data_IF_313027505669
#
_entry.id   IF_313027505669
#
_cell.length_a   1.000
_cell.length_b   1.000
_cell.length_c   1.000
_cell.angle_alpha   90.00
_cell.angle_beta   90.00
_cell.angle_gamma   90.00
#
_symmetry.space_group_name_H-M   'P 1'
#
loop_
_entity.id
_entity.type
_entity.pdbx_description
1 polymer ?
#
# COMPACT_ATOMS: atom_id res chain seq x y z
N UNK A 1 22.56 -14.74 -62.93
CA UNK A 1 23.76 -14.49 -63.13
C UNK A 1 24.16 -13.80 -61.55
N UNK A 2 24.26 -14.11 -60.46
CA UNK A 2 25.49 -14.54 -60.00
C UNK A 2 25.61 -12.41 -59.25
N UNK A 3 26.44 -12.54 -58.45
CA UNK A 3 26.21 -13.32 -57.05
C UNK A 3 26.43 -12.69 -55.23
N UNK A 4 26.54 -13.43 -54.51
CA UNK A 4 26.92 -12.93 -53.03
C UNK A 4 27.41 -11.56 -52.72
N UNK A 5 27.90 -11.16 -52.02
CA UNK A 5 27.69 -11.34 -50.46
C UNK A 5 28.31 -10.07 -49.54
N UNK A 6 27.58 -10.51 -47.90
CA UNK A 6 28.16 -10.02 -46.92
C UNK A 6 28.69 -8.60 -46.90
N UNK A 7 28.82 -7.97 -46.08
CA UNK A 7 28.79 -8.06 -44.65
C UNK A 7 28.55 -6.86 -43.54
N UNK A 8 27.57 -7.48 -42.43
CA UNK A 8 27.27 -7.12 -41.28
C UNK A 8 29.00 -6.72 -40.35
N UNK A 9 29.09 -5.06 -40.84
CA UNK A 9 30.42 -4.38 -40.52
C UNK A 9 29.50 -3.66 -38.89
N UNK A 10 29.92 -4.09 -37.47
CA UNK A 10 29.48 -3.67 -36.39
C UNK A 10 30.02 -2.02 -36.42
N UNK A 11 28.86 -1.06 -35.95
CA UNK A 11 29.53 0.03 -35.85
C UNK A 11 30.60 -0.32 -34.12
N UNK A 12 31.98 -0.70 -34.87
CA UNK A 12 33.29 -0.48 -33.89
C UNK A 12 33.00 0.94 -33.10
N UNK A 13 32.17 1.50 -31.96
CA UNK A 13 33.01 2.71 -31.51
C UNK A 13 33.91 2.61 -30.63
N UNK A 14 35.44 2.56 -32.00
CA UNK A 14 36.18 2.87 -31.11
C UNK A 14 35.91 3.87 -30.70
N UNK A 15 36.06 4.08 -28.94
CA UNK A 15 36.43 5.27 -28.40
C UNK A 15 37.67 5.35 -28.20
N UNK A 16 38.21 6.48 -29.01
CA UNK A 16 39.35 7.24 -29.53
C UNK A 16 39.18 7.81 -28.02
N UNK A 17 40.37 7.45 -27.01
CA UNK A 17 40.88 7.83 -25.92
C UNK A 17 41.72 8.36 -26.31
N UNK A 18 41.81 9.63 -26.94
CA UNK A 18 42.47 11.19 -26.98
C UNK A 18 43.09 10.99 -25.53
N UNK A 19 44.35 11.22 -25.17
CA UNK A 19 44.75 11.12 -24.00
C UNK A 19 44.75 13.08 -23.68
N UNK A 20 43.43 13.86 -23.29
CA UNK A 20 43.34 14.69 -22.85
C UNK A 20 44.68 15.21 -21.89
N UNK A 21 45.74 15.78 -22.94
CA UNK A 21 46.63 16.39 -21.78
C UNK A 21 46.65 18.01 -22.07
N UNK A 22 45.75 18.56 -21.53
CA UNK A 22 45.65 20.50 -21.28
C UNK A 22 45.14 20.71 -19.95
N UNK A 23 46.01 21.03 -19.33
CA UNK A 23 45.48 21.46 -17.82
C UNK A 23 43.72 22.37 -17.32
N UNK A 24 43.16 21.16 -16.46
CA UNK A 24 42.16 22.51 -15.93
C UNK A 24 40.79 21.35 -15.96
N UNK A 25 40.21 20.74 -16.42
CA UNK A 25 38.80 20.67 -16.68
C UNK A 25 38.40 18.98 -16.67
N UNK A 26 37.73 18.43 -15.61
CA UNK A 26 37.33 17.53 -15.55
C UNK A 26 35.94 17.53 -15.87
N UNK A 27 34.95 16.92 -17.00
CA UNK A 27 33.68 16.76 -16.96
C UNK A 27 32.94 16.70 -16.26
N UNK A 28 32.32 16.85 -15.03
CA UNK A 28 31.52 16.31 -14.60
C UNK A 28 29.81 16.24 -14.89
N UNK A 29 29.81 15.15 -15.18
CA UNK A 29 28.57 14.55 -15.38
C UNK A 29 27.55 14.93 -14.55
N UNK A 30 26.96 15.85 -14.31
CA UNK A 30 25.82 16.75 -13.43
C UNK A 30 24.38 16.37 -13.99
N UNK A 31 23.29 15.70 -13.59
CA UNK A 31 22.06 15.37 -14.01
C UNK A 31 21.12 15.79 -12.62
N UNK A 32 19.72 16.27 -13.26
CA UNK A 32 19.11 16.67 -11.86
C UNK A 32 17.64 15.92 -12.11
N UNK A 33 17.04 15.04 -11.72
CA UNK A 33 15.78 14.29 -11.91
C UNK A 33 15.33 14.92 -10.69
N UNK A 34 13.97 14.95 -10.63
CA UNK A 34 13.07 15.76 -9.75
C UNK A 34 12.11 13.77 -9.07
N UNK A 35 12.35 13.39 -8.21
CA UNK A 35 11.95 12.18 -8.21
C UNK A 35 10.49 12.40 -6.85
N UNK A 36 9.57 12.38 -7.51
CA UNK A 36 8.17 12.24 -7.19
C UNK A 36 7.48 10.97 -6.34
N UNK A 37 7.94 10.65 -5.53
CA UNK A 37 7.36 9.16 -4.89
C UNK A 37 5.84 9.44 -4.59
N UNK A 38 4.96 8.46 -5.01
CA UNK A 38 3.71 8.66 -4.75
C UNK A 38 3.10 8.13 -3.31
N UNK A 39 3.45 9.30 -2.20
CA UNK A 39 3.16 8.97 -1.11
C UNK A 39 3.28 8.08 -0.34
N UNK A 40 4.87 8.08 0.32
CA UNK A 40 5.10 6.93 0.95
C UNK A 40 4.22 6.73 2.18
N UNK A 41 3.54 5.44 2.27
CA UNK A 41 2.96 5.49 3.47
C UNK A 41 3.56 4.79 4.67
N UNK A 42 4.04 5.30 6.00
CA UNK A 42 4.82 4.45 6.81
C UNK A 42 4.13 3.39 7.43
N UNK A 43 2.76 3.63 7.54
CA UNK A 43 1.78 2.37 7.71
C UNK A 43 1.78 1.04 6.45
N UNK A 44 2.23 -0.45 6.99
CA UNK A 44 2.81 -1.25 6.16
C UNK A 44 0.81 -1.44 5.87
N UNK A 45 0.60 -1.99 4.65
CA UNK A 45 -0.76 -2.37 3.85
C UNK A 45 -1.96 -2.63 4.33
N UNK A 46 -2.59 -1.72 4.29
CA UNK A 46 -4.13 -1.73 4.72
C UNK A 46 -4.58 -2.52 4.01
N UNK A 47 -4.45 -4.03 4.64
CA UNK A 47 -5.01 -5.68 4.07
C UNK A 47 -6.59 -5.22 4.40
N UNK A 48 -7.40 -5.45 3.42
CA UNK A 48 -8.64 -5.68 3.26
C UNK A 48 -9.19 -6.69 3.85
N UNK A 49 -10.06 -7.04 4.69
CA UNK A 49 -10.33 -8.48 5.03
C UNK A 49 -12.36 -8.14 4.40
N UNK A 50 -12.51 -9.03 3.63
CA UNK A 50 -13.81 -8.72 3.13
C UNK A 50 -14.50 -10.01 3.81
N UNK A 51 -14.21 -10.71 4.48
CA UNK A 51 -14.73 -11.84 5.05
C UNK A 51 -15.08 -11.65 6.31
N UNK A 52 -14.34 -10.96 7.24
CA UNK A 52 -14.96 -9.73 8.63
C UNK A 52 -16.01 -9.29 8.04
N UNK A 53 -16.02 -8.39 6.80
CA UNK A 53 -17.34 -7.38 6.64
C UNK A 53 -18.32 -7.43 7.51
N UNK A 54 -18.76 -9.30 7.21
CA UNK A 54 -20.45 -9.27 7.61
C UNK A 54 -20.47 -9.11 9.06
N UNK A 55 -19.03 -9.96 10.60
CA UNK A 55 -19.89 -9.68 11.41
C UNK A 55 -19.44 -8.49 12.02
N UNK A 56 -18.35 -7.71 11.86
CA UNK A 56 -18.18 -5.96 11.78
C UNK A 56 -19.64 -5.38 11.52
N UNK A 57 -20.50 -5.21 10.54
CA UNK A 57 -21.72 -4.81 9.88
C UNK A 57 -22.72 -5.37 10.91
N UNK A 58 -22.81 -6.49 11.68
CA UNK A 58 -23.83 -7.16 12.47
C UNK A 58 -22.91 -6.56 13.97
N UNK A 59 -22.23 -7.11 14.20
CA UNK A 59 -21.87 -5.82 15.67
C UNK A 59 -21.98 -4.45 15.50
N UNK A 60 -22.04 -3.43 14.47
CA UNK A 60 -22.16 -2.52 14.51
C UNK A 60 -23.84 -1.77 14.59
N UNK A 61 -24.73 -2.98 13.74
CA UNK A 61 -26.11 -2.73 13.73
C UNK A 61 -26.42 -2.73 15.48
N UNK A 62 -25.78 -4.19 16.04
CA UNK A 62 -26.34 -4.42 17.17
C UNK A 62 -26.04 -3.43 18.41
N UNK A 63 -25.31 -2.65 17.70
CA UNK A 63 -24.31 -1.59 18.92
C UNK A 63 -25.37 -0.04 19.09
N UNK A 64 -25.64 0.25 17.25
CA UNK A 64 -26.33 1.35 17.16
C UNK A 64 -27.41 0.83 18.14
N UNK A 65 -28.44 -0.51 18.23
CA UNK A 65 -29.54 -1.12 18.99
C UNK A 65 -29.36 -0.50 19.96
N UNK A 66 -28.60 -0.20 20.82
CA UNK A 66 -28.11 -0.09 22.43
C UNK A 66 -27.58 -1.26 23.06
N UNK A 67 -27.39 -2.71 22.36
CA UNK A 67 -26.49 -3.56 22.70
C UNK A 67 -25.13 -3.45 23.73
N UNK A 68 -25.15 -3.80 24.84
CA UNK A 68 -23.52 -3.66 25.27
C UNK A 68 -22.75 -4.62 24.85
N UNK A 69 -21.39 -4.87 24.66
CA UNK A 69 -20.50 -5.58 23.80
C UNK A 69 -20.25 -6.80 24.57
N UNK A 70 -20.33 -6.94 25.61
CA UNK A 70 -20.58 -8.66 26.54
C UNK A 70 -21.73 -9.39 25.87
N UNK A 71 -23.46 -8.87 25.88
CA UNK A 71 -24.25 -9.04 25.24
C UNK A 71 -24.50 -9.67 23.35
N UNK A 72 -23.56 -8.46 22.94
CA UNK A 72 -23.41 -8.81 21.66
C UNK A 72 -22.65 -9.87 21.55
N UNK A 73 -21.60 -10.49 22.05
CA UNK A 73 -20.35 -11.78 22.08
C UNK A 73 -20.79 -12.76 22.25
N UNK A 74 -21.93 -12.68 23.08
CA UNK A 74 -22.55 -14.03 23.69
C UNK A 74 -23.63 -13.91 22.31
N UNK A 75 -24.46 -13.25 21.88
CA UNK A 75 -25.14 -13.06 20.32
C UNK A 75 -24.63 -14.01 19.72
N UNK A 76 -23.41 -13.63 18.88
CA UNK A 76 -22.45 -13.93 17.76
C UNK A 76 -22.05 -15.25 18.39
N UNK A 77 -22.03 -16.07 19.26
CA UNK A 77 -21.21 -17.13 19.86
C UNK A 77 -22.69 -18.07 19.48
N UNK A 78 -23.85 -17.65 20.18
CA UNK A 78 -24.72 -19.05 19.89
C UNK A 78 -25.47 -18.69 18.34
N UNK A 79 -25.56 -17.62 17.58
CA UNK A 79 -25.43 -17.69 16.33
C UNK A 79 -24.68 -18.33 15.25
N UNK A 80 -23.65 -18.86 15.81
CA UNK A 80 -22.20 -19.48 14.98
C UNK A 80 -21.36 -18.69 14.62
N UNK A 81 -21.58 -17.37 14.66
CA UNK A 81 -20.62 -16.53 13.84
C UNK A 81 -18.80 -16.58 14.53
N UNK A 82 -18.31 -16.84 13.15
CA UNK A 82 -16.97 -16.67 13.03
C UNK A 82 -15.93 -15.56 14.56
N UNK A 83 -16.64 -15.66 15.68
CA UNK A 83 -15.67 -14.67 16.78
C UNK A 83 -15.02 -15.55 17.67
N UNK A 84 -14.16 -14.47 18.18
CA UNK A 84 -12.99 -14.81 18.99
C UNK A 84 -13.71 -15.37 20.23
N UNK A 85 -12.68 -16.17 20.84
CA UNK A 85 -13.18 -16.86 22.65
C UNK A 85 -13.29 -15.67 23.12
N UNK A 86 -12.94 -14.17 23.48
CA UNK A 86 -12.81 -13.31 23.83
C UNK A 86 -13.72 -12.21 23.72
N UNK A 87 -14.40 -11.85 24.78
CA UNK A 87 -15.46 -11.02 24.65
C UNK A 87 -15.06 -9.14 24.01
N UNK A 88 -13.96 -9.11 24.51
CA UNK A 88 -12.72 -7.47 24.01
C UNK A 88 -12.75 -7.52 22.57
N UNK A 89 -12.98 -8.54 21.98
CA UNK A 89 -12.62 -8.46 20.15
C UNK A 89 -14.21 -7.89 19.97
N UNK A 90 -15.21 -8.10 20.56
CA UNK A 90 -16.44 -7.10 20.34
C UNK A 90 -15.87 -5.70 20.54
N UNK A 91 -15.23 -5.28 21.52
CA UNK A 91 -15.12 -4.14 22.20
C UNK A 91 -14.01 -3.31 21.12
N UNK A 92 -13.01 -4.18 20.91
CA UNK A 92 -12.04 -3.68 19.61
C UNK A 92 -12.64 -3.21 18.88
N UNK A 93 -13.88 -4.16 17.80
CA UNK A 93 -14.41 -3.63 16.82
C UNK A 93 -15.56 -2.64 16.66
N UNK A 94 -16.02 -2.34 18.26
CA UNK A 94 -16.99 -0.79 18.20
C UNK A 94 -16.22 0.40 18.31
N UNK A 95 -14.58 0.15 18.72
CA UNK A 95 -13.79 1.07 19.18
C UNK A 95 -13.52 1.50 17.66
N UNK A 96 -12.95 0.48 17.04
CA UNK A 96 -12.58 0.91 15.51
C UNK A 96 -13.45 1.55 14.56
N UNK A 97 -15.18 1.19 14.54
CA UNK A 97 -16.16 2.00 14.10
C UNK A 97 -16.40 3.18 14.60
N UNK A 98 -16.16 3.48 16.11
CA UNK A 98 -16.60 4.88 15.92
C UNK A 98 -15.24 5.99 15.71
N UNK A 99 -14.14 5.49 16.15
CA UNK A 99 -12.72 5.77 15.37
C UNK A 99 -13.02 6.74 14.19
N UNK A 100 -13.31 5.44 13.18
CA UNK A 100 -13.23 6.27 11.72
C UNK A 100 -14.61 7.06 11.70
N UNK A 101 -15.73 7.25 12.43
CA UNK A 101 -16.85 7.93 12.53
C UNK A 101 -16.77 9.55 12.69
N UNK A 102 -15.22 9.16 14.09
CA UNK A 102 -15.25 10.82 14.73
C UNK A 102 -13.97 11.68 13.58
N UNK A 103 -13.01 10.07 12.40
CA UNK A 103 -12.68 10.77 11.32
C UNK A 103 -13.26 11.06 10.44
N UNK A 104 -14.35 10.41 9.85
CA UNK A 104 -15.21 11.08 9.00
C UNK A 104 -15.54 12.50 9.43
N UNK A 105 -16.30 12.19 10.40
CA UNK A 105 -16.77 13.94 10.93
C UNK A 105 -15.77 14.97 10.73
N UNK A 106 -14.85 15.01 11.29
CA UNK A 106 -13.17 15.91 11.28
C UNK A 106 -13.18 16.63 9.79
N UNK A 107 -13.18 15.57 8.66
CA UNK A 107 -12.95 15.59 7.31
C UNK A 107 -14.04 16.57 6.29
N UNK A 108 -15.42 16.30 6.96
CA UNK A 108 -16.45 16.36 6.69
C UNK A 108 -16.94 18.24 7.03
N UNK A 109 -16.11 18.49 8.09
CA UNK A 109 -16.11 20.14 8.93
C UNK A 109 -14.92 20.35 8.34
#
# INVERSE_FOLDING_TARGET
>A
MTEIALFFLPPTFLFHGDTLIYGGWIPHLTFSFNLTSTKFSVHQYTRTYPERKEIRDKVWELHQDGWGYTKIHQYLQKNGYEVGKSRTTVDSMIKKGEKNMKLQRVWIN
#
